data_IF_639932376771
#
_entry.id   IF_639932376771
#
_cell.length_a   1.000
_cell.length_b   1.000
_cell.length_c   1.000
_cell.angle_alpha   90.00
_cell.angle_beta   90.00
_cell.angle_gamma   90.00
#
_symmetry.space_group_name_H-M   'P 1'
#
loop_
_entity.id
_entity.type
_entity.pdbx_description
1 polymer ?
#
# COMPACT_ATOMS: atom_id res chain seq x y z
N UNK A 1 17.24 11.23 13.91
CA UNK A 1 16.33 11.02 12.53
C UNK A 1 14.55 11.69 13.09
N UNK A 2 14.28 12.31 12.21
CA UNK A 2 12.96 13.00 12.86
C UNK A 2 12.03 11.60 12.40
N UNK A 3 11.17 12.20 13.49
CA UNK A 3 10.08 10.87 14.21
C UNK A 3 9.06 11.23 12.80
N UNK A 4 8.84 9.95 12.08
CA UNK A 4 7.23 9.89 10.95
C UNK A 4 5.91 10.00 11.63
N UNK A 5 4.80 10.83 11.64
CA UNK A 5 4.09 10.40 12.40
C UNK A 5 2.97 10.09 11.38
N UNK A 6 2.94 10.07 10.02
CA UNK A 6 2.16 10.05 8.91
C UNK A 6 2.52 10.34 7.69
N UNK A 7 1.90 8.49 6.67
CA UNK A 7 2.08 9.00 5.49
C UNK A 7 1.01 9.78 4.85
N UNK A 8 1.37 10.30 3.43
CA UNK A 8 0.03 10.54 2.49
C UNK A 8 0.02 9.62 1.58
N UNK A 9 -1.08 9.47 0.90
CA UNK A 9 -1.45 8.55 -0.38
C UNK A 9 -2.64 9.67 -1.04
N UNK A 10 -2.51 9.53 -2.50
CA UNK A 10 -3.48 9.84 -2.95
C UNK A 10 -3.73 9.29 -4.39
N UNK A 11 -4.79 8.56 -4.74
CA UNK A 11 -4.95 7.93 -5.99
C UNK A 11 -6.17 8.80 -6.57
N UNK A 12 -5.92 8.58 -8.47
CA UNK A 12 -6.63 9.06 -9.15
C UNK A 12 -6.91 7.97 -9.80
N UNK A 13 -8.74 8.13 -10.06
CA UNK A 13 -9.39 6.98 -10.55
C UNK A 13 -9.75 8.03 -11.67
N UNK A 14 -9.97 7.00 -12.56
CA UNK A 14 -11.21 7.04 -13.75
C UNK A 14 -12.06 5.68 -13.92
N UNK A 15 -13.51 6.13 -15.15
CA UNK A 15 -14.55 4.91 -15.26
C UNK A 15 -15.19 4.48 -14.03
N UNK A 16 -15.31 5.96 -13.37
CA UNK A 16 -16.06 5.47 -11.98
C UNK A 16 -15.49 4.53 -11.19
N UNK A 17 -14.31 4.98 -10.65
CA UNK A 17 -13.81 3.90 -9.69
C UNK A 17 -13.20 2.69 -10.36
N UNK A 18 -13.37 2.42 -11.43
CA UNK A 18 -12.97 1.02 -11.96
C UNK A 18 -11.02 0.62 -12.19
N UNK A 19 -10.62 2.25 -12.42
CA UNK A 19 -9.36 2.32 -12.98
C UNK A 19 -8.84 3.61 -12.09
N UNK A 20 -8.08 2.79 -10.64
CA UNK A 20 -7.37 4.04 -10.08
C UNK A 20 -5.83 3.39 -10.16
N UNK A 21 -5.06 4.84 -9.54
CA UNK A 21 -3.48 4.54 -9.92
C UNK A 21 -3.02 5.58 -8.65
N UNK A 22 -1.86 5.40 -8.05
CA UNK A 22 -1.48 5.98 -7.06
C UNK A 22 -1.06 7.29 -7.81
N UNK A 23 -0.76 8.20 -7.54
CA UNK A 23 -0.66 9.21 -7.60
C UNK A 23 0.56 10.09 -6.59
N UNK A 24 1.82 10.83 -7.03
CA UNK A 24 2.92 11.59 -6.44
C UNK A 24 1.94 12.04 -5.28
N UNK A 25 2.60 11.87 -4.10
CA UNK A 25 2.58 13.09 -2.92
C UNK A 25 3.39 14.10 -3.15
N UNK A 26 3.00 15.46 -2.84
CA UNK A 26 4.31 16.56 -2.35
C UNK A 26 5.16 16.09 -1.38
N UNK A 27 4.85 15.20 -0.51
CA UNK A 27 5.75 15.00 0.60
C UNK A 27 5.02 13.66 0.98
N UNK A 28 6.07 12.00 1.22
CA UNK A 28 5.19 10.87 1.34
C UNK A 28 5.42 11.45 3.07
N UNK A 29 6.02 11.60 3.83
CA UNK A 29 6.24 11.62 5.06
C UNK A 29 5.98 12.34 5.43
N UNK A 30 5.42 12.91 7.12
CA UNK A 30 5.19 13.46 7.66
C UNK A 30 5.00 13.68 9.60
N UNK A 31 5.91 14.46 10.02
CA UNK A 31 6.31 14.21 11.23
C UNK A 31 5.35 14.61 12.33
N UNK A 32 4.15 15.46 11.80
CA UNK A 32 2.70 15.21 12.17
C UNK A 32 1.69 15.13 11.61
N UNK A 33 0.58 13.92 12.36
CA UNK A 33 -0.97 14.02 11.02
C UNK A 33 -1.31 15.40 10.78
N UNK A 34 -1.50 16.13 11.62
CA UNK A 34 -1.88 17.64 11.37
C UNK A 34 -1.22 18.41 10.05
N UNK A 35 0.11 18.03 10.01
CA UNK A 35 0.46 18.96 8.67
C UNK A 35 0.32 17.78 7.42
N UNK A 36 0.19 16.77 7.24
CA UNK A 36 -0.52 15.81 6.87
C UNK A 36 -1.35 16.30 6.03
N UNK A 37 -2.68 16.18 7.28
CA UNK A 37 -4.11 16.88 7.08
C UNK A 37 -4.18 18.39 5.95
N UNK A 38 -3.53 18.95 6.80
CA UNK A 38 -3.32 20.45 6.89
C UNK A 38 -2.86 20.65 4.89
N UNK A 39 -1.68 19.57 4.05
CA UNK A 39 -1.61 19.33 2.82
C UNK A 39 -2.30 18.81 1.92
N UNK A 40 -3.17 17.63 2.77
CA UNK A 40 -3.62 16.85 2.04
C UNK A 40 -5.19 17.71 0.84
N UNK A 41 -5.37 18.25 1.42
CA UNK A 41 -6.98 19.46 0.90
C UNK A 41 -6.20 19.68 -0.27
N UNK A 42 -5.12 20.75 -0.37
CA UNK A 42 -4.11 21.31 -1.73
C UNK A 42 -3.96 20.41 -2.37
N UNK A 43 -3.08 19.23 -1.82
CA UNK A 43 -2.76 18.03 -3.38
C UNK A 43 -4.33 18.03 -3.84
N UNK A 44 -5.11 17.12 -3.10
CA UNK A 44 -6.11 16.74 -3.90
C UNK A 44 -6.71 17.65 -4.91
N UNK A 45 -6.76 19.30 -4.53
CA UNK A 45 -7.13 20.30 -5.63
C UNK A 45 -6.43 20.30 -6.52
N UNK A 46 -4.96 20.46 -6.52
CA UNK A 46 -4.15 19.80 -7.79
C UNK A 46 -4.54 18.86 -8.30
N UNK A 47 -4.53 17.74 -7.82
CA UNK A 47 -4.98 16.68 -8.64
C UNK A 47 -5.82 16.45 -9.45
N UNK A 48 -7.03 17.29 -8.63
CA UNK A 48 -8.36 17.01 -9.21
C UNK A 48 -8.54 17.93 -10.79
N UNK A 49 -7.79 18.97 -10.80
CA UNK A 49 -7.34 19.41 -12.34
C UNK A 49 -7.05 18.77 -13.02
N UNK A 50 -6.86 17.86 -13.41
CA UNK A 50 -6.98 16.79 -14.36
C UNK A 50 -6.89 15.38 -14.15
N UNK A 51 -7.91 15.19 -12.82
CA UNK A 51 -8.35 13.69 -12.89
C UNK A 51 -9.87 13.57 -12.96
N UNK A 52 -10.64 12.67 -12.88
CA UNK A 52 -12.29 12.58 -12.72
C UNK A 52 -12.73 12.34 -11.72
N UNK A 53 -11.69 11.45 -10.71
CA UNK A 53 -11.43 11.38 -9.06
C UNK A 53 -10.46 11.61 -8.83
N UNK A 54 -10.50 12.77 -7.53
CA UNK A 54 -8.89 12.63 -6.85
C UNK A 54 -9.26 12.35 -5.49
N UNK A 55 -8.63 11.25 -5.22
CA UNK A 55 -9.21 10.10 -3.31
C UNK A 55 -7.48 10.54 -2.94
N UNK A 56 -7.52 11.08 -1.43
CA UNK A 56 -6.78 10.74 -0.42
C UNK A 56 -6.39 10.19 0.70
N UNK A 57 -5.58 10.43 1.66
CA UNK A 57 -5.89 9.87 3.04
C UNK A 57 -4.60 10.10 3.72
N UNK A 58 -4.77 10.70 4.87
CA UNK A 58 -3.23 10.59 5.49
C UNK A 58 -3.67 9.57 6.26
N UNK A 59 -2.64 8.83 6.81
CA UNK A 59 -2.12 7.33 7.40
C UNK A 59 -1.48 7.74 8.53
N UNK A 60 -1.97 7.71 9.64
CA UNK A 60 -1.09 7.82 10.83
C UNK A 60 -0.43 6.52 11.06
N UNK A 61 0.90 6.52 11.50
CA UNK A 61 1.80 5.67 11.55
C UNK A 61 2.35 5.39 13.61
N UNK A 62 2.06 4.39 13.67
CA UNK A 62 2.64 3.70 15.35
C UNK A 62 3.79 4.03 15.21
N UNK A 63 4.42 4.45 15.94
CA UNK A 63 6.07 4.54 16.30
C UNK A 63 6.68 3.28 16.47
N UNK A 64 5.86 2.23 17.18
CA UNK A 64 6.26 0.76 17.73
C UNK A 64 6.22 -0.31 16.04
N UNK A 65 5.58 0.24 15.31
CA UNK A 65 5.86 -0.38 13.43
C UNK A 65 7.24 0.01 13.16
N UNK A 66 7.49 0.68 13.55
CA UNK A 66 9.57 1.54 13.04
C UNK A 66 10.36 0.30 13.19
N UNK A 67 9.94 -0.57 14.21
CA UNK A 67 10.74 -2.02 14.34
C UNK A 67 10.93 -2.87 13.75
N UNK A 68 9.57 -3.05 12.36
CA UNK A 68 9.15 -4.06 11.60
C UNK A 68 8.71 -3.74 10.19
N UNK A 69 8.99 -4.70 9.43
CA UNK A 69 8.56 -4.50 8.23
C UNK A 69 7.42 -3.95 8.14
N UNK A 70 6.58 -3.48 6.95
CA UNK A 70 5.21 -2.72 6.84
C UNK A 70 4.91 -2.10 5.38
N UNK A 71 4.14 -2.72 5.04
CA UNK A 71 3.45 -2.19 3.47
C UNK A 71 2.56 -1.29 3.68
N UNK A 72 2.00 -0.51 2.78
CA UNK A 72 0.84 0.46 3.38
C UNK A 72 -0.25 -0.69 1.76
N UNK A 73 -1.46 -0.76 2.18
CA UNK A 73 -2.28 -1.51 1.26
C UNK A 73 -3.34 -0.49 1.14
N UNK A 74 -3.88 -0.38 0.13
CA UNK A 74 -5.14 0.75 -0.18
C UNK A 74 -6.30 0.22 -1.52
N UNK A 75 -6.98 0.16 -1.50
CA UNK A 75 -7.98 0.10 -2.32
C UNK A 75 -8.98 0.76 -2.45
N UNK A 76 -10.04 0.91 -3.45
CA UNK A 76 -11.13 2.28 -3.85
C UNK A 76 -12.32 1.36 -3.96
N UNK A 77 -13.36 1.32 -3.27
CA UNK A 77 -14.63 0.52 -3.43
C UNK A 77 -15.25 1.14 -4.84
N UNK A 78 -16.52 0.57 -5.12
CA UNK A 78 -17.42 0.97 -6.22
C UNK A 78 -17.62 2.47 -6.19
N UNK A 79 -17.74 2.68 -5.05
CA UNK A 79 -18.46 3.85 -4.32
C UNK A 79 -17.59 5.14 -3.95
N UNK A 80 -16.39 4.88 -4.25
CA UNK A 80 -15.19 5.72 -4.48
C UNK A 80 -14.63 6.18 -2.91
N UNK A 81 -15.01 5.46 -2.02
CA UNK A 81 -14.04 5.16 -0.23
C UNK A 81 -13.28 4.37 -0.86
N UNK A 82 -11.89 5.46 -0.37
CA UNK A 82 -10.34 5.10 -0.41
C UNK A 82 -10.60 4.03 1.19
N UNK A 83 -9.95 2.94 1.26
CA UNK A 83 -9.36 1.98 1.98
C UNK A 83 -7.99 2.04 2.21
N UNK A 84 -7.17 2.25 3.50
CA UNK A 84 -5.81 2.49 3.75
C UNK A 84 -5.43 1.91 4.63
N UNK A 85 -4.26 0.48 4.69
CA UNK A 85 -4.51 0.23 5.88
C UNK A 85 -2.96 -0.04 6.30
N UNK A 86 -2.14 -0.39 7.41
CA UNK A 86 -0.75 -0.62 7.00
C UNK A 86 -0.52 -2.55 7.68
N UNK A 87 -0.05 -2.88 6.74
CA UNK A 87 0.16 -4.31 6.92
C UNK A 87 1.37 -4.48 7.35
N UNK A 88 1.70 -5.89 8.32
CA UNK A 88 3.15 -6.34 8.60
C UNK A 88 3.35 -7.14 7.91
N UNK A 89 4.75 -7.17 7.25
CA UNK A 89 5.55 -8.46 6.63
C UNK A 89 6.23 -9.52 7.20
N UNK A 90 5.46 -9.93 7.72
CA UNK A 90 6.60 -11.45 8.53
C UNK A 90 6.98 -11.93 7.61
N UNK A 91 8.85 -11.61 7.98
CA UNK A 91 9.32 -12.61 6.67
C UNK A 91 9.71 -14.12 7.10
N UNK A 92 8.69 -14.48 8.12
CA UNK A 92 9.00 -15.79 8.66
C UNK A 92 7.57 -16.75 8.26
N UNK A 93 7.05 -16.36 6.84
CA UNK A 93 5.70 -16.68 6.45
C UNK A 93 6.01 -16.97 4.91
N UNK A 94 6.96 -16.53 4.84
CA UNK A 94 7.28 -16.44 2.77
C UNK A 94 8.03 -17.61 2.37
N UNK A 95 7.48 -18.48 2.32
CA UNK A 95 8.23 -19.77 2.16
C UNK A 95 7.16 -20.49 0.87
N UNK A 96 7.29 -20.08 -0.20
CA UNK A 96 6.68 -20.64 -1.40
C UNK A 96 7.02 -22.10 -1.02
N UNK A 97 6.59 -23.48 -0.67
CA UNK A 97 6.61 -24.71 -0.69
C UNK A 97 6.01 -25.38 -1.96
N UNK A 98 7.08 -24.99 -3.05
CA UNK A 98 7.22 -25.70 -4.45
C UNK A 98 8.17 -26.90 -3.94
N UNK A 99 7.21 -27.92 -3.27
CA UNK A 99 8.36 -29.15 -2.91
C UNK A 99 8.00 -29.95 -4.59
N UNK A 100 9.06 -30.05 -5.53
CA UNK A 100 9.14 -30.80 -6.06
C UNK A 100 8.35 -31.98 -6.69
N UNK A 101 7.35 -32.29 -7.62
CA UNK A 101 7.57 -33.69 -8.27
C UNK A 101 8.79 -34.09 -9.14
N UNK A 102 9.84 -34.98 -8.33
CA UNK A 102 10.47 -35.56 -8.93
C UNK A 102 10.17 -36.63 -9.06
N UNK A 103 10.03 -37.21 -10.39
CA UNK A 103 9.51 -38.16 -11.63
C UNK A 103 10.89 -39.11 -11.17
N UNK A 104 10.91 -40.01 -10.40
CA UNK A 104 11.73 -41.29 -10.42
C UNK A 104 11.32 -43.15 -11.08
N UNK A 105 10.89 -42.56 -12.36
CA UNK A 105 10.98 -43.77 -12.78
C UNK A 105 12.13 -45.04 -13.59
N UNK A 106 11.80 -45.94 -13.00
CA UNK A 106 12.84 -46.71 -13.56
C UNK A 106 13.81 -47.50 -12.82
N UNK A 107 13.52 -48.78 -12.32
CA UNK A 107 14.25 -49.84 -12.46
C UNK A 107 16.10 -50.25 -11.65
N UNK A 108 15.60 -51.00 -10.24
CA UNK A 108 16.51 -51.81 -10.08
C UNK A 108 15.81 -52.76 -9.12
N UNK A 109 15.76 -54.11 -9.36
CA UNK A 109 16.75 -55.04 -9.13
C UNK A 109 15.12 -56.16 -8.06
N UNK A 110 14.49 -56.73 -8.38
CA UNK A 110 15.15 -58.44 -8.05
C UNK A 110 15.46 -58.66 -6.81
N UNK A 111 14.43 -59.46 -5.92
CA UNK A 111 14.26 -60.09 -5.26
C UNK A 111 12.83 -60.65 -4.84
#
# INVERSE_FOLDING_TARGET
MEHIAAFMILIACSDGYKNCTEQPAPAVAYETVRQCEADLSPSLRMMAAGQEHALGKCLEIDPALFYQDAEIVWDVTANGELKVVLELIDPEMTVPTYAQSATTDETRRLN
#
